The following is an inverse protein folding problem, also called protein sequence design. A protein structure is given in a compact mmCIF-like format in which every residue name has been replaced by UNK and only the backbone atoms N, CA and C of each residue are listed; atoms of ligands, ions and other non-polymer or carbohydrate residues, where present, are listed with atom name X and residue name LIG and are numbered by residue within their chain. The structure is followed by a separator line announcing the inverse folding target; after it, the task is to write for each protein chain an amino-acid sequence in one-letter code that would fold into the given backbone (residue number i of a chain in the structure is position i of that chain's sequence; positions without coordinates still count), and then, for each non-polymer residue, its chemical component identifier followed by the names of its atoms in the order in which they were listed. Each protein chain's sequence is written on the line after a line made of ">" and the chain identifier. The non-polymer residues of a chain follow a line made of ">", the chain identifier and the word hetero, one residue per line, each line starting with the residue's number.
data_IF_320165574386
#
_entry.id   IF_320165574386
#
_cell.length_a   1.000
_cell.length_b   1.000
_cell.length_c   1.000
_cell.angle_alpha   90.00
_cell.angle_beta   90.00
_cell.angle_gamma   90.00
#
_symmetry.space_group_name_H-M   'P 1'
#
loop_
_entity.id
_entity.type
_entity.pdbx_description
1 polymer ?
#
# COMPACT_ATOMS: atom_id res chain seq x y z
N UNK A 1 -9.57 -22.40 -13.96
CA UNK A 1 -8.79 -21.30 -13.28
C UNK A 1 -8.21 -20.81 -13.92
N UNK A 2 -7.95 -19.87 -14.05
CA UNK A 2 -7.22 -18.96 -14.69
C UNK A 2 -5.96 -18.21 -14.05
N UNK A 3 -4.47 -18.54 -14.30
CA UNK A 3 -3.68 -18.04 -13.23
C UNK A 3 -3.86 -16.55 -13.32
N UNK A 4 -3.52 -16.26 -11.65
CA UNK A 4 -3.46 -14.58 -12.30
C UNK A 4 -2.19 -14.00 -12.77
N UNK A 5 -1.24 -14.86 -12.59
CA UNK A 5 -0.24 -14.31 -13.22
C UNK A 5 -0.29 -14.37 -15.16
N UNK A 6 -1.24 -15.14 -15.82
CA UNK A 6 -1.35 -15.25 -17.32
C UNK A 6 -2.48 -14.01 -16.96
N UNK A 7 -3.48 -14.21 -16.22
CA UNK A 7 -4.66 -13.14 -16.32
C UNK A 7 -3.51 -11.60 -16.43
N UNK A 8 -2.70 -11.27 -15.77
CA UNK A 8 -1.99 -10.23 -15.57
C UNK A 8 -0.86 -9.89 -16.93
N UNK A 9 -0.25 -10.87 -16.97
CA UNK A 9 0.84 -10.60 -18.35
C UNK A 9 0.06 -10.41 -19.55
N UNK A 10 -1.42 -11.12 -19.69
CA UNK A 10 -2.21 -11.37 -20.64
C UNK A 10 -2.93 -9.40 -20.86
N UNK A 11 -3.14 -8.91 -19.90
CA UNK A 11 -3.44 -7.86 -20.30
C UNK A 11 -2.22 -6.60 -20.26
N UNK A 12 -0.75 -6.94 -19.71
CA UNK A 12 0.29 -6.04 -20.14
C UNK A 12 0.19 -6.17 -21.74
N UNK A 13 0.61 -7.48 -21.65
CA UNK A 13 0.99 -7.49 -23.40
C UNK A 13 -0.23 -7.01 -24.90
N UNK A 14 -1.61 -7.41 -24.34
CA UNK A 14 -2.38 -6.00 -25.05
C UNK A 14 -2.72 -4.71 -25.00
N UNK A 15 -2.13 -4.16 -24.28
CA UNK A 15 -1.61 -3.36 -23.88
C UNK A 15 -0.21 -2.58 -24.40
N UNK A 16 0.53 -3.82 -24.79
CA UNK A 16 2.05 -2.92 -25.19
C UNK A 16 1.64 -3.23 -26.69
N UNK A 17 0.82 -4.66 -27.12
CA UNK A 17 0.52 -4.72 -28.60
C UNK A 17 -0.10 -3.83 -29.43
N UNK A 18 -0.73 -2.60 -28.83
CA UNK A 18 -1.19 -1.42 -29.17
C UNK A 18 -0.26 -0.73 -29.69
N UNK A 19 0.85 -0.65 -29.17
CA UNK A 19 2.00 0.59 -29.29
C UNK A 19 3.17 -0.03 -30.20
N UNK A 20 3.42 -1.57 -29.84
CA UNK A 20 4.42 -2.39 -30.01
C UNK A 20 3.86 -3.65 -30.84
N UNK A 21 3.25 -3.76 -31.61
CA UNK A 21 2.57 -4.99 -31.99
C UNK A 21 3.40 -5.83 -32.57
N UNK A 22 5.22 -5.60 -32.57
CA UNK A 22 6.04 -6.90 -32.73
C UNK A 22 6.99 -7.48 -31.58
N UNK A 23 5.84 -6.90 -30.17
CA UNK A 23 6.23 -7.60 -29.02
C UNK A 23 5.46 -8.99 -28.52
N UNK A 24 5.90 -10.05 -28.84
CA UNK A 24 5.00 -11.10 -28.84
C UNK A 24 4.67 -11.63 -27.91
N UNK A 25 5.50 -11.43 -26.45
CA UNK A 25 5.39 -11.74 -25.60
C UNK A 25 6.07 -10.87 -24.02
N UNK A 26 5.23 -10.74 -22.81
CA UNK A 26 5.84 -9.94 -21.66
C UNK A 26 6.43 -11.12 -21.05
N UNK A 27 7.78 -10.58 -20.05
CA UNK A 27 8.24 -11.37 -18.93
C UNK A 27 7.52 -10.37 -17.92
N UNK A 28 7.75 -11.31 -16.89
CA UNK A 28 7.49 -10.68 -15.32
C UNK A 28 8.63 -9.76 -14.88
N UNK A 29 9.67 -9.86 -15.10
CA UNK A 29 11.09 -9.33 -15.20
C UNK A 29 11.58 -8.29 -15.92
N UNK A 30 10.35 -7.67 -16.76
CA UNK A 30 11.07 -7.16 -17.97
C UNK A 30 10.17 -5.53 -16.92
N UNK A 31 11.15 -4.34 -17.25
CA UNK A 31 10.86 -3.00 -17.14
C UNK A 31 9.43 -2.24 -17.75
N UNK A 32 8.78 -2.05 -17.31
CA UNK A 32 7.38 -1.24 -17.87
C UNK A 32 7.50 -0.19 -18.64
N UNK A 33 8.74 0.15 -18.33
CA UNK A 33 9.34 1.80 -18.79
C UNK A 33 10.18 2.00 -20.03
N UNK A 34 11.15 0.88 -19.35
CA UNK A 34 12.26 0.89 -19.89
C UNK A 34 12.51 0.06 -21.19
N UNK A 35 12.03 -1.18 -21.00
CA UNK A 35 11.83 -2.15 -21.84
C UNK A 35 10.79 -2.36 -22.44
N UNK A 36 9.55 -1.88 -22.42
CA UNK A 36 8.54 -2.13 -22.78
C UNK A 36 7.75 -0.29 -23.56
N UNK A 37 8.24 0.36 -23.05
CA UNK A 37 8.09 1.99 -23.59
C UNK A 37 6.93 2.12 -23.03
N UNK A 38 6.07 1.50 -22.27
CA UNK A 38 4.71 2.04 -21.53
C UNK A 38 4.78 3.36 -20.66
N UNK A 39 3.99 4.41 -20.67
CA UNK A 39 3.88 5.38 -19.59
C UNK A 39 3.06 4.96 -18.68
N UNK A 40 2.61 6.15 -17.92
CA UNK A 40 1.70 6.65 -16.70
C UNK A 40 0.38 5.94 -17.18
N UNK A 41 -0.17 6.71 -18.39
CA UNK A 41 -1.20 6.39 -19.43
C UNK A 41 -1.71 4.90 -19.38
N UNK A 42 -0.72 4.14 -20.19
CA UNK A 42 -0.86 2.82 -20.20
C UNK A 42 -0.74 2.26 -18.95
N UNK A 43 0.25 2.10 -18.16
CA UNK A 43 -0.27 1.69 -16.52
C UNK A 43 -1.51 1.76 -15.76
N UNK A 44 -2.17 3.11 -16.07
CA UNK A 44 -3.87 3.00 -15.54
C UNK A 44 -4.50 2.81 -16.09
N UNK A 45 -4.45 2.54 -18.13
CA UNK A 45 -5.26 1.38 -18.89
C UNK A 45 -4.96 -0.10 -18.42
N UNK A 46 -3.76 -0.37 -18.17
CA UNK A 46 -3.61 -2.15 -17.57
C UNK A 46 -4.32 -1.99 -16.41
N UNK A 47 -4.22 -1.36 -15.25
CA UNK A 47 -4.77 -0.91 -13.92
C UNK A 47 -6.08 -1.02 -13.91
N UNK A 48 -7.16 -0.94 -14.34
CA UNK A 48 -8.74 -0.38 -15.21
C UNK A 48 -8.92 -1.51 -15.38
N UNK A 49 -8.65 -2.31 -16.54
CA UNK A 49 -8.45 -3.53 -17.42
C UNK A 49 -8.43 -4.69 -16.01
N UNK A 50 -7.65 -4.42 -15.10
CA UNK A 50 -7.19 -5.49 -14.30
C UNK A 50 -8.52 -5.99 -13.07
N UNK A 51 -8.79 -4.71 -12.94
CA UNK A 51 -10.02 -4.07 -11.85
C UNK A 51 -11.46 -4.88 -12.47
N UNK A 52 -11.48 -4.10 -13.71
CA UNK A 52 -12.83 -5.06 -14.10
C UNK A 52 -12.89 -6.31 -14.72
N UNK A 53 -11.88 -7.20 -14.59
CA UNK A 53 -11.44 -8.72 -14.84
C UNK A 53 -11.49 -9.36 -13.31
N UNK A 54 -11.02 -8.45 -12.28
CA UNK A 54 -10.22 -9.64 -11.26
C UNK A 54 -11.64 -8.62 -9.89
N UNK A 55 -11.87 -7.64 -10.14
CA UNK A 55 -13.13 -6.68 -9.30
C UNK A 55 -12.25 -6.30 -7.89
N UNK A 56 -10.83 -6.01 -7.89
CA UNK A 56 -10.16 -5.77 -6.85
C UNK A 56 -9.13 -4.72 -7.55
N UNK A 57 -8.55 -3.75 -6.70
CA UNK A 57 -7.95 -2.55 -6.83
C UNK A 57 -6.79 -2.53 -5.97
N UNK A 58 -6.01 -3.14 -5.92
CA UNK A 58 -4.80 -2.97 -4.68
C UNK A 58 -4.17 -1.59 -4.36
N UNK A 59 -4.35 -1.05 -5.28
CA UNK A 59 -3.71 0.46 -5.44
C UNK A 59 -4.59 1.67 -5.04
N UNK A 60 -5.88 1.24 -4.23
CA UNK A 60 -6.82 2.13 -3.75
C UNK A 60 -6.15 2.60 -2.12
N UNK A 61 -5.98 1.36 -1.26
CA UNK A 61 -4.87 1.84 0.29
C UNK A 61 -3.88 0.70 0.44
N UNK A 62 -2.98 -0.48 -0.28
CA UNK A 62 -2.58 -1.53 -0.29
C UNK A 62 -1.08 -1.07 -0.76
N UNK A 63 -1.08 -0.46 -2.13
CA UNK A 63 0.22 -0.72 -2.56
C UNK A 63 0.13 1.12 -3.31
N UNK A 64 1.31 1.87 -3.17
CA UNK A 64 1.48 3.11 -3.86
C UNK A 64 1.94 2.36 -5.35
N UNK A 65 0.89 3.75 -6.66
CA UNK A 65 1.21 2.72 -7.75
C UNK A 65 2.59 3.26 -8.53
N UNK A 66 3.57 4.33 -7.76
CA UNK A 66 5.04 4.51 -8.34
C UNK A 66 5.96 3.78 -8.07
N UNK A 67 4.88 2.53 -7.05
CA UNK A 67 6.44 1.18 -6.46
C UNK A 67 6.56 0.45 -7.88
N UNK A 68 5.63 0.45 -9.05
CA UNK A 68 5.34 -0.30 -9.60
C UNK A 68 6.17 0.19 -11.59
N UNK A 69 7.43 -0.98 -11.68
CA UNK A 69 7.96 -0.62 -12.10
C UNK A 69 8.28 -2.16 -13.10
N UNK A 70 7.85 -3.59 -13.00
CA UNK A 70 7.72 -4.36 -13.70
C UNK A 70 6.34 -4.80 -14.11
N UNK A 71 6.02 -6.04 -14.87
CA UNK A 71 4.77 -6.64 -14.55
C UNK A 71 4.55 -8.01 -13.38
N UNK A 72 5.77 -8.12 -12.81
CA UNK A 72 5.66 -8.91 -11.57
C UNK A 72 5.43 -7.96 -10.25
N UNK A 73 5.49 -7.01 -10.14
CA UNK A 73 5.47 -5.87 -9.25
C UNK A 73 3.65 -5.83 -9.45
N UNK A 74 3.44 -5.72 -10.61
CA UNK A 74 1.91 -5.76 -10.91
C UNK A 74 1.48 -6.92 -9.99
N UNK A 75 1.74 -8.41 -10.33
CA UNK A 75 1.09 -9.53 -10.71
C UNK A 75 1.16 -9.96 -8.65
N UNK A 76 2.55 -9.24 -7.90
CA UNK A 76 2.59 -9.44 -6.24
C UNK A 76 1.82 -8.71 -5.86
N UNK A 77 1.41 -7.31 -6.30
CA UNK A 77 0.63 -6.11 -5.45
C UNK A 77 -0.85 -7.00 -6.14
N UNK A 78 -1.53 -7.67 -6.86
CA UNK A 78 -2.86 -8.14 -6.99
C UNK A 78 -3.40 -9.40 -5.84
N UNK A 79 -1.85 -9.99 -5.98
CA UNK A 79 -1.38 -11.56 -5.01
C UNK A 79 -1.75 -11.15 -3.97
N UNK A 80 -1.37 -10.29 -3.66
CA UNK A 80 -1.29 -9.64 -2.12
C UNK A 80 -3.13 -9.11 -1.50
N UNK A 81 -3.43 -8.61 -2.09
CA UNK A 81 -4.60 -8.49 -2.57
C UNK A 81 -6.48 -9.23 -2.19
N UNK A 82 -5.51 -10.22 -3.21
CA UNK A 82 -6.30 -11.29 -3.12
C UNK A 82 -6.24 -12.63 -1.94
N UNK A 83 -4.79 -12.53 -1.11
CA UNK A 83 -4.44 -13.53 -0.37
C UNK A 83 -5.10 -12.92 0.85
N UNK A 84 -5.43 -11.69 0.74
CA UNK A 84 -6.09 -11.15 1.95
C UNK A 84 -5.25 -10.44 2.97
N UNK A 85 -3.94 -10.62 2.46
CA UNK A 85 -2.63 -9.46 3.19
C UNK A 85 -3.48 -7.90 3.11
N UNK A 86 -4.04 -7.73 3.50
CA UNK A 86 -4.66 -6.60 3.87
C UNK A 86 -3.94 -6.59 5.19
N UNK A 87 -2.98 -5.16 5.15
CA UNK A 87 -2.37 -5.01 5.98
C UNK A 87 -3.63 -4.09 7.02
N UNK A 88 -3.67 -5.07 8.23
CA UNK A 88 -5.43 -4.27 8.47
C UNK A 88 -3.91 -3.72 10.00
N UNK A 89 -3.71 -2.52 9.47
CA UNK A 89 -3.51 -1.41 10.22
C UNK A 89 -4.77 -0.42 10.61
N UNK A 90 -5.83 -1.32 11.06
CA UNK A 90 -7.12 -0.72 11.85
C UNK A 90 -7.49 -1.72 13.08
N UNK A 91 -6.48 -1.84 14.37
CA UNK A 91 -6.51 -2.04 15.44
C UNK A 91 -7.48 -0.47 16.03
N UNK A 92 -8.59 -0.23 15.79
CA UNK A 92 -8.66 1.02 16.64
C UNK A 92 -8.79 0.06 17.97
N UNK A 93 -8.22 1.60 18.50
CA UNK A 93 -8.58 1.74 20.05
C UNK A 93 -9.06 3.45 20.93
N UNK A 94 -9.66 3.83 19.46
CA UNK A 94 -10.50 4.81 20.55
C UNK A 94 -11.42 4.24 21.60
N UNK A 95 -11.13 4.17 23.05
CA UNK A 95 -11.57 4.16 24.07
C UNK A 95 -10.94 5.04 24.97
N UNK A 96 -12.08 6.21 24.59
CA UNK A 96 -12.42 7.51 25.72
C UNK A 96 -13.60 7.10 26.71
N UNK A 97 -13.83 6.51 27.51
CA UNK A 97 -13.89 7.77 28.95
C UNK A 97 -14.06 7.55 30.33
N UNK A 98 -13.27 8.39 30.89
CA UNK A 98 -12.66 8.33 32.58
C UNK A 98 -12.76 7.75 33.29
N UNK A 99 -12.03 7.22 34.41
CA UNK A 99 -12.92 8.39 35.79
C UNK A 99 -10.98 8.00 36.54
N UNK A 100 -11.04 9.16 37.43
CA UNK A 100 -10.27 9.49 38.48
C UNK A 100 -9.46 8.35 40.00
N UNK A 101 -8.66 8.74 40.17
CA UNK A 101 -7.90 8.13 41.16
C UNK A 101 -6.96 9.00 41.58
N UNK A 102 -6.99 10.31 42.00
CA UNK A 102 -6.50 10.11 43.72
C UNK A 102 -5.30 9.74 44.03
N UNK A 103 -4.30 10.61 44.44
CA UNK A 103 -3.18 10.21 45.53
C UNK A 103 -2.03 9.92 45.46
N UNK A 104 -0.87 10.39 45.34
CA UNK A 104 0.56 10.55 46.58
C UNK A 104 0.96 12.23 46.56
N UNK A 105 0.62 12.63 47.24
CA UNK A 105 1.07 12.86 48.75
C UNK A 105 2.90 12.62 48.53
N UNK A 106 3.14 14.01 47.48
CA UNK A 106 4.56 14.32 47.64
C UNK A 106 3.87 15.54 48.43
N UNK A 107 4.10 15.20 50.19
CA UNK A 107 5.06 15.69 51.36
C UNK A 107 5.03 17.41 50.87
N UNK A 108 4.00 18.46 51.74
CA UNK A 108 4.60 19.19 52.29
C UNK A 108 5.02 18.70 53.74
N UNK A 109 6.60 19.09 53.22
CA UNK A 109 7.36 19.49 53.69
C UNK A 109 8.44 20.58 53.64
N UNK A 110 8.57 22.17 53.88
CA UNK A 110 8.61 22.54 55.30
C UNK A 110 8.04 24.10 54.61
N UNK A 111 7.01 23.86 55.26
CA UNK A 111 6.58 25.58 55.66
C UNK A 111 7.67 26.30 56.24
N UNK A 112 7.82 28.11 56.07
CA UNK A 112 8.79 28.80 57.36
C UNK A 112 8.98 28.53 58.41
N UNK A 113 10.06 28.59 58.59
CA UNK A 113 10.98 29.33 59.98
C UNK A 113 12.63 28.91 59.31
N UNK A 114 13.39 30.23 59.65
CA UNK A 114 13.79 30.99 60.31
C UNK A 114 14.55 31.90 59.88
N UNK A 115 14.71 33.15 59.93
CA UNK A 115 15.76 33.97 61.06
C UNK A 115 16.90 34.48 59.36
N UNK A 116 16.76 35.57 58.84
CA UNK A 116 17.88 36.87 59.31
C UNK A 116 19.13 36.93 59.87
N UNK A 117 19.77 37.51 59.27
CA UNK A 117 21.49 37.95 58.75
C UNK A 117 21.73 37.26 58.16
N UNK A 118 22.45 38.28 56.71
CA UNK A 118 23.34 38.79 57.22
C UNK A 118 23.36 40.35 56.51
#
# INVERSE_FOLDING_TARGET
>A
MQNLNETVLAVVLDVVQDKSPEVEAVRPEQSLVEDLGLGSLDLARIIAKLEMKLSVDPFAELVAVTSIRTPGDLIAAYDKCLSGETSAEEEASEDSPAPRGRSNLASQRELRQKSRGE
#
